data_IF_701935237360
#
_entry.id   IF_701935237360
#
_cell.length_a   1.000
_cell.length_b   1.000
_cell.length_c   1.000
_cell.angle_alpha   90.00
_cell.angle_beta   90.00
_cell.angle_gamma   90.00
#
_symmetry.space_group_name_H-M   'P 1'
#
loop_
_entity.id
_entity.type
_entity.pdbx_description
1 polymer ?
#
# COMPACT_ATOMS: atom_id res chain seq x y z
N UNK A 1 8.39 -19.48 -1.62
CA UNK A 1 7.38 -19.00 -3.13
C UNK A 1 7.05 -17.43 -2.73
N UNK A 2 7.63 -16.66 -3.91
CA UNK A 2 7.34 -14.72 -3.90
C UNK A 2 5.35 -14.37 -4.12
N UNK A 3 4.85 -13.66 -3.46
CA UNK A 3 4.03 -13.62 -3.31
C UNK A 3 3.52 -11.68 -3.68
N UNK A 4 2.46 -11.34 -4.16
CA UNK A 4 2.26 -10.15 -3.81
C UNK A 4 1.01 -9.86 -3.29
N UNK A 5 0.66 -9.03 -2.06
CA UNK A 5 -0.48 -8.82 -1.36
C UNK A 5 -0.93 -7.60 -1.47
N UNK A 6 -2.11 -7.15 -1.91
CA UNK A 6 -2.54 -5.91 -2.14
C UNK A 6 -3.74 -5.58 -1.20
N UNK A 7 -4.01 -4.95 0.03
CA UNK A 7 -5.15 -4.46 0.89
C UNK A 7 -5.34 -2.87 1.05
N UNK A 8 -6.53 -2.67 1.15
CA UNK A 8 -7.20 -1.37 1.63
C UNK A 8 -7.81 -1.22 3.24
N UNK A 9 -7.40 -0.34 3.47
CA UNK A 9 -7.90 -0.01 4.88
C UNK A 9 -8.25 1.31 5.29
N UNK A 10 -9.37 2.01 5.96
CA UNK A 10 -9.38 3.07 6.32
C UNK A 10 -8.58 3.97 7.91
N UNK A 11 -8.34 5.21 7.76
CA UNK A 11 -7.44 5.64 8.92
C UNK A 11 -8.55 5.29 10.06
N UNK A 12 -8.31 5.14 11.32
CA UNK A 12 -9.28 5.23 12.22
C UNK A 12 -9.62 5.99 13.06
N UNK A 13 -8.52 7.32 13.44
CA UNK A 13 -8.96 8.53 13.63
C UNK A 13 -7.99 9.64 13.33
N UNK A 14 -9.18 10.13 11.92
CA UNK A 14 -8.66 11.37 11.15
C UNK A 14 -8.00 12.06 11.68
N UNK A 15 -7.83 12.64 12.48
CA UNK A 15 -7.51 13.54 13.47
C UNK A 15 -5.89 13.25 13.82
N UNK A 16 -5.60 11.93 13.55
CA UNK A 16 -4.40 11.38 14.13
C UNK A 16 -3.43 11.72 12.98
N UNK A 17 -2.76 12.53 12.42
CA UNK A 17 -1.80 12.88 11.66
C UNK A 17 -0.44 11.69 11.69
N UNK A 18 0.02 11.31 12.91
CA UNK A 18 0.98 10.56 13.46
C UNK A 18 1.32 9.84 12.76
N UNK A 19 0.45 8.62 12.19
CA UNK A 19 -0.36 7.54 12.43
C UNK A 19 0.26 6.86 11.37
N UNK A 20 0.51 7.49 10.10
CA UNK A 20 0.89 7.26 9.00
C UNK A 20 2.55 7.29 9.64
N UNK A 21 3.51 8.05 9.48
CA UNK A 21 4.52 8.39 9.50
C UNK A 21 5.42 7.13 10.33
N UNK A 22 4.50 6.57 12.09
CA UNK A 22 4.62 6.01 12.49
C UNK A 22 4.66 4.30 11.49
N UNK A 23 3.58 4.15 11.00
CA UNK A 23 3.68 2.28 10.01
C UNK A 23 4.44 3.35 9.23
N UNK A 24 5.12 3.91 8.76
CA UNK A 24 6.00 3.66 8.12
C UNK A 24 7.43 4.05 8.08
N UNK A 25 7.74 4.11 9.77
CA UNK A 25 8.82 3.88 10.41
C UNK A 25 8.72 2.66 10.68
N UNK A 26 7.92 2.08 11.29
CA UNK A 26 7.79 0.29 11.70
C UNK A 26 8.17 -0.57 10.65
N UNK A 27 7.38 -0.21 9.09
CA UNK A 27 7.35 -0.98 8.17
C UNK A 27 8.95 -0.75 7.61
N UNK A 28 9.98 0.52 7.53
CA UNK A 28 11.00 0.68 7.31
C UNK A 28 11.87 -0.53 7.91
N UNK A 29 11.70 -0.28 8.98
CA UNK A 29 12.64 -0.75 10.37
C UNK A 29 12.53 -2.51 10.13
N UNK A 30 10.98 -2.67 10.26
CA UNK A 30 11.07 -4.63 10.44
C UNK A 30 10.88 -5.56 8.92
N UNK A 31 10.01 -4.40 7.96
CA UNK A 31 10.44 -5.07 6.55
C UNK A 31 11.84 -5.94 5.93
N UNK A 32 12.84 -5.53 6.13
CA UNK A 32 14.11 -6.25 5.35
C UNK A 32 14.76 -7.15 6.09
N UNK A 33 14.42 -7.36 7.73
CA UNK A 33 15.18 -8.32 8.07
C UNK A 33 13.86 -9.33 7.82
N UNK A 34 12.62 -9.25 7.26
CA UNK A 34 11.65 -10.19 7.01
C UNK A 34 11.56 -10.31 5.73
N UNK A 35 12.73 -9.88 4.54
CA UNK A 35 12.51 -9.70 3.37
C UNK A 35 11.36 -8.99 2.66
N UNK A 36 10.48 -8.23 3.11
CA UNK A 36 9.04 -7.45 2.45
C UNK A 36 10.06 -6.16 1.93
N UNK A 37 9.29 -6.10 1.10
CA UNK A 37 9.34 -5.07 0.11
C UNK A 37 7.36 -4.57 -0.38
N UNK A 38 7.71 -3.31 -0.54
CA UNK A 38 6.26 -2.49 -0.79
C UNK A 38 5.72 -1.25 -1.46
N UNK A 39 4.91 -0.86 -1.10
CA UNK A 39 4.66 0.94 -1.12
C UNK A 39 3.08 1.22 -0.42
N UNK A 40 3.56 2.24 0.23
CA UNK A 40 1.85 2.38 0.84
C UNK A 40 1.74 4.12 0.18
N UNK A 41 0.22 3.51 -0.19
CA UNK A 41 -0.63 5.28 -0.81
C UNK A 41 -1.35 5.05 0.54
N UNK A 42 -1.47 6.88 0.41
CA UNK A 42 -2.28 7.61 1.24
C UNK A 42 -2.88 8.53 1.38
N UNK A 43 -4.04 8.98 1.64
CA UNK A 43 -4.89 10.00 1.34
C UNK A 43 -6.19 10.02 1.62
N UNK A 44 -7.38 11.09 1.87
CA UNK A 44 -8.94 10.77 1.90
C UNK A 44 -8.87 9.51 3.13
N UNK A 45 -8.80 9.69 4.29
CA UNK A 45 -8.46 8.95 5.12
C UNK A 45 -8.50 7.46 5.21
N UNK A 46 -7.90 7.15 3.71
CA UNK A 46 -7.65 5.57 2.78
C UNK A 46 -6.21 5.50 2.92
N UNK A 47 -5.59 3.96 3.13
CA UNK A 47 -4.53 3.53 3.18
C UNK A 47 -4.43 2.55 1.81
N UNK A 48 -3.63 2.07 0.69
CA UNK A 48 -3.84 1.06 -0.02
C UNK A 48 -2.22 0.72 -0.18
N UNK A 49 -1.93 -0.57 0.41
CA UNK A 49 -0.52 -1.13 0.56
C UNK A 49 -0.66 -2.23 -0.28
N UNK A 50 0.64 -1.95 -1.46
CA UNK A 50 1.22 -3.55 -1.64
C UNK A 50 2.57 -4.39 -1.18
N UNK A 51 2.51 -5.02 -0.36
CA UNK A 51 3.34 -6.31 -0.14
C UNK A 51 3.80 -7.17 -0.74
N UNK A 52 5.20 -7.00 -0.88
CA UNK A 52 6.38 -8.09 -1.47
C UNK A 52 7.05 -9.28 -0.65
N UNK A 53 6.89 -10.23 -0.77
CA UNK A 53 7.80 -11.31 -0.07
C UNK A 53 7.49 -12.49 -0.58
N UNK A 54 8.15 -13.34 0.87
CA UNK A 54 8.00 -14.92 1.18
C UNK A 54 6.30 -14.70 1.50
N UNK A 55 5.89 -16.43 0.66
CA UNK A 55 4.64 -15.87 1.37
C UNK A 55 3.97 -16.53 2.73
N UNK A 56 4.84 -17.48 3.41
CA UNK A 56 4.76 -17.52 4.92
C UNK A 56 5.18 -16.07 5.62
N UNK A 57 6.24 -14.76 5.38
CA UNK A 57 6.31 -13.67 5.89
C UNK A 57 5.06 -12.66 5.52
N UNK A 58 4.80 -12.53 4.54
CA UNK A 58 3.66 -12.09 3.82
C UNK A 58 2.55 -11.91 4.61
N UNK A 59 1.61 -13.25 4.76
CA UNK A 59 0.57 -13.86 5.39
C UNK A 59 0.46 -13.55 6.67
N UNK A 60 1.83 -13.59 7.18
CA UNK A 60 2.16 -13.19 8.93
C UNK A 60 2.15 -11.61 9.27
N UNK A 61 3.11 -11.17 8.35
CA UNK A 61 2.95 -9.44 8.70
C UNK A 61 1.32 -9.16 8.42
N UNK A 62 0.44 -9.65 7.28
CA UNK A 62 -1.02 -9.09 7.11
C UNK A 62 -1.39 -9.08 8.34
N UNK A 63 -1.49 -10.75 9.00
CA UNK A 63 -2.11 -10.75 10.37
C UNK A 63 -1.61 -10.18 10.92
N UNK A 64 -0.65 -9.46 11.53
CA UNK A 64 -0.51 -8.16 12.64
C UNK A 64 -1.17 -7.43 11.86
N UNK A 65 -1.37 -6.69 10.66
CA UNK A 65 -1.63 -5.64 10.14
C UNK A 65 -3.13 -5.63 10.29
N UNK A 66 -4.04 -6.86 10.25
CA UNK A 66 -5.43 -6.10 10.22
C UNK A 66 -6.01 -6.51 11.93
N UNK A 67 -4.67 -6.37 12.81
CA UNK A 67 -5.12 -6.26 14.51
C UNK A 67 -4.80 -4.89 14.82
N UNK A 68 -4.04 -3.74 13.86
CA UNK A 68 -3.47 -2.63 14.26
C UNK A 68 -4.59 -1.62 14.50
N UNK A 69 -4.26 -0.74 15.57
CA UNK A 69 -5.87 -0.08 15.97
C UNK A 69 -5.44 1.18 15.27
N UNK A 70 -4.42 2.05 14.34
CA UNK A 70 -4.64 2.39 13.34
C UNK A 70 -5.25 2.52 11.94
N UNK A 71 -5.85 1.66 11.91
CA UNK A 71 -7.07 1.50 11.01
C UNK A 71 -7.85 0.66 11.55
N UNK A 72 -8.82 0.55 9.94
CA UNK A 72 -10.15 -0.28 10.43
C UNK A 72 -10.72 -0.61 8.51
N UNK A 73 -11.55 -1.18 9.03
CA UNK A 73 -12.23 -1.81 7.41
C UNK A 73 -11.42 -2.57 6.28
N UNK A 74 -10.59 -3.32 6.94
CA UNK A 74 -9.36 -3.89 6.38
C UNK A 74 -9.93 -5.00 5.56
N UNK A 75 -9.87 -4.79 3.89
CA UNK A 75 -10.00 -5.25 3.40
C UNK A 75 -9.05 -5.93 2.31
N UNK A 76 -8.56 -7.52 2.05
CA UNK A 76 -7.51 -8.05 0.92
C UNK A 76 -8.61 -7.97 -0.12
N UNK A 77 -7.68 -7.14 -1.35
CA UNK A 77 -8.28 -6.57 -2.44
C UNK A 77 -7.64 -7.59 -3.91
N UNK A 78 -6.03 -8.24 -3.70
CA UNK A 78 -5.55 -9.17 -4.67
C UNK A 78 -4.46 -9.79 -3.70
N UNK A 79 -4.35 -10.82 -4.16
CA UNK A 79 -2.97 -12.20 -3.60
C UNK A 79 -2.92 -12.70 -4.66
N UNK A 80 -1.71 -12.73 -5.03
CA UNK A 80 -0.75 -13.61 -6.10
C UNK A 80 0.11 -14.25 -5.46
N UNK A 81 0.69 -15.29 -6.32
CA UNK A 81 2.26 -15.62 -6.99
C UNK A 81 2.63 -14.62 -7.97
N UNK A 82 3.87 -14.38 -7.78
CA UNK A 82 4.76 -13.20 -8.14
C UNK A 82 6.05 -14.00 -8.73
N UNK A 83 6.15 -13.83 -10.00
CA UNK A 83 7.73 -14.20 -10.80
C UNK A 83 8.97 -13.36 -10.29
N UNK A 84 8.45 -11.96 -10.13
CA UNK A 84 9.60 -10.73 -9.63
C UNK A 84 8.87 -10.06 -8.97
N UNK A 85 9.50 -9.18 -8.24
CA UNK A 85 8.89 -7.82 -7.50
C UNK A 85 8.85 -6.95 -7.97
N UNK A 86 7.15 -6.57 -8.27
CA UNK A 86 7.87 -5.13 -9.12
C UNK A 86 8.05 -3.52 -8.11
N UNK A 87 7.87 -3.63 -6.84
CA UNK A 87 8.34 -2.40 -5.79
C UNK A 87 9.62 -3.17 -4.81
N UNK A 88 10.50 -3.64 -5.75
CA UNK A 88 11.58 -4.24 -4.87
C UNK A 88 12.59 -3.64 -4.62
N UNK A 89 12.61 -2.13 -5.30
CA UNK A 89 13.71 -1.44 -4.88
C UNK A 89 13.25 -0.22 -3.37
N UNK A 90 11.96 -0.72 -2.90
CA UNK A 90 11.80 0.28 -1.86
C UNK A 90 11.17 -0.92 -0.71
N UNK A 91 11.84 -0.87 0.81
CA UNK A 91 11.60 -1.56 1.97
C UNK A 91 10.21 -0.93 2.42
N UNK A 92 9.83 0.19 2.12
CA UNK A 92 8.40 0.70 2.18
C UNK A 92 8.17 1.74 1.50
N UNK A 93 7.95 2.01 0.38
CA UNK A 93 7.83 3.28 -0.76
C UNK A 93 6.41 4.19 0.10
N UNK A 94 6.42 5.25 -0.38
CA UNK A 94 5.30 6.33 0.09
C UNK A 94 4.92 6.79 -1.25
N UNK A 95 3.50 7.13 -0.61
CA UNK A 95 2.50 8.13 -1.38
C UNK A 95 1.71 8.88 -1.42
N UNK A 96 1.58 9.79 -1.26
CA UNK A 96 0.71 11.08 -0.82
C UNK A 96 -0.31 11.39 -1.90
N UNK A 97 -1.76 10.44 -1.96
CA UNK A 97 -2.61 11.19 -2.64
C UNK A 97 -3.08 12.66 -3.13
N UNK A 98 -2.71 13.29 -2.11
CA UNK A 98 -3.58 14.63 -1.71
C UNK A 98 -1.91 15.32 -2.96
N UNK A 99 -1.09 14.98 -3.09
CA UNK A 99 0.11 15.34 -4.06
C UNK A 99 0.41 15.10 -5.44
N UNK A 100 -0.57 14.14 -5.50
CA UNK A 100 -0.96 13.75 -7.15
C UNK A 100 -1.67 14.39 -7.69
N UNK A 101 -1.95 14.14 -9.28
CA UNK A 101 -2.52 14.63 -10.52
C UNK A 101 -3.59 13.67 -10.16
N UNK A 102 -5.44 14.51 -10.93
CA UNK A 102 -6.32 14.01 -10.35
C UNK A 102 -6.56 13.16 -11.53
N UNK A 103 -5.87 13.62 -12.96
CA UNK A 103 -5.70 12.83 -13.84
C UNK A 103 -5.45 11.47 -13.80
N UNK A 104 -4.98 11.15 -12.81
CA UNK A 104 -3.86 9.43 -12.65
C UNK A 104 -5.21 8.76 -11.82
N UNK A 105 -5.93 9.63 -11.15
CA UNK A 105 -7.07 9.06 -10.18
C UNK A 105 -7.94 8.40 -11.11
N UNK A 106 -8.17 9.68 -12.13
CA UNK A 106 -9.38 9.61 -12.94
C UNK A 106 -9.19 8.25 -13.97
N UNK A 107 -8.07 7.45 -14.07
CA UNK A 107 -7.98 6.48 -15.06
C UNK A 107 -8.21 5.61 -14.39
N UNK A 108 -8.19 5.10 -13.15
CA UNK A 108 -8.67 3.76 -12.31
C UNK A 108 -9.99 4.19 -11.14
N UNK A 109 -10.23 5.14 -11.11
CA UNK A 109 -11.66 5.72 -10.53
C UNK A 109 -12.95 6.10 -11.05
N UNK A 110 -14.02 6.38 -10.55
CA UNK A 110 -14.86 7.59 -11.56
C UNK A 110 -14.73 8.93 -10.96
N UNK A 111 -14.31 9.04 -9.40
CA UNK A 111 -13.82 9.98 -9.28
C UNK A 111 -12.14 10.24 -9.00
N UNK A 112 -11.86 11.68 -8.70
CA UNK A 112 -10.53 12.18 -8.38
C UNK A 112 -10.20 11.60 -6.78
N UNK A 113 -10.86 10.67 -6.20
CA UNK A 113 -10.54 9.92 -4.61
C UNK A 113 -9.67 8.93 -5.01
N UNK A 114 -8.74 8.61 -4.22
CA UNK A 114 -8.66 6.94 -3.99
C UNK A 114 -9.45 6.22 -2.92
N UNK A 115 -9.90 5.62 -3.90
CA UNK A 115 -11.12 4.79 -3.27
C UNK A 115 -11.70 3.14 -3.84
N UNK A 116 -10.48 2.56 -3.11
CA UNK A 116 -10.23 0.80 -3.54
C UNK A 116 -11.64 -0.19 -3.20
N UNK A 117 -12.35 0.55 -2.65
CA UNK A 117 -13.92 0.28 -1.73
C UNK A 117 -14.95 0.10 -3.31
N UNK A 118 -14.63 0.69 -3.93
CA UNK A 118 -15.49 0.90 -5.18
C UNK A 118 -14.77 0.53 -6.65
N UNK A 119 -13.48 -0.28 -6.71
CA UNK A 119 -12.43 -0.59 -7.62
C UNK A 119 -12.26 -2.25 -7.24
N UNK A 120 -12.01 -2.44 -8.63
CA UNK A 120 -11.01 -3.93 -8.44
C UNK A 120 -9.74 -4.31 -7.94
N UNK A 121 -9.24 -5.12 -7.22
CA UNK A 121 -7.76 -5.24 -6.78
C UNK A 121 -6.93 -5.30 -8.35
N UNK A 122 -7.32 -5.63 -8.91
CA UNK A 122 -6.55 -5.52 -10.32
C UNK A 122 -6.17 -3.57 -10.43
N UNK A 123 -6.99 -2.90 -10.91
CA UNK A 123 -7.29 -1.85 -11.18
C UNK A 123 -6.73 -0.80 -10.04
N UNK A 124 -6.87 -0.84 -8.57
CA UNK A 124 -5.91 -0.45 -7.52
C UNK A 124 -4.48 -1.06 -7.52
N UNK A 125 -3.89 -2.22 -8.40
CA UNK A 125 -2.83 -2.49 -8.55
C UNK A 125 -2.29 -1.79 -9.71
N UNK A 126 -3.14 -1.76 -10.65
CA UNK A 126 -2.85 -0.43 -11.89
C UNK A 126 -2.11 0.89 -11.56
N UNK A 127 -2.91 1.48 -10.56
CA UNK A 127 -2.92 2.29 -10.18
C UNK A 127 -1.66 2.44 -9.46
N UNK A 128 -0.89 1.79 -8.74
CA UNK A 128 0.09 1.85 -8.03
C UNK A 128 1.47 1.42 -8.89
N UNK A 129 1.17 0.82 -9.92
CA UNK A 129 1.89 0.63 -10.82
C UNK A 129 2.39 1.80 -11.92
N UNK A 130 1.38 2.76 -12.31
CA UNK A 130 1.89 4.05 -12.80
C UNK A 130 1.86 4.98 -11.74
N UNK A 131 1.79 5.13 -10.42
CA UNK A 131 2.30 6.05 -9.51
C UNK A 131 3.89 5.43 -9.63
N UNK A 132 4.36 4.56 -9.86
CA UNK A 132 5.73 3.89 -9.43
C UNK A 132 6.21 4.36 -10.95
N UNK A 133 5.98 3.96 -12.09
CA UNK A 133 6.13 4.86 -13.07
C UNK A 133 6.14 5.99 -13.60
N UNK A 134 6.11 6.91 -12.44
CA UNK A 134 5.64 8.27 -12.85
C UNK A 134 6.50 9.08 -11.72
N UNK A 135 7.79 8.25 -11.23
CA UNK A 135 8.15 9.07 -9.72
C UNK A 135 7.54 9.25 -8.89
N UNK A 136 6.56 9.24 -8.42
CA UNK A 136 5.38 9.77 -7.46
C UNK A 136 5.72 8.67 -5.99
N UNK A 137 6.75 7.67 -6.08
CA UNK A 137 6.92 7.28 -4.78
C UNK A 137 8.48 7.64 -4.21
N UNK A 138 8.36 8.02 -3.03
CA UNK A 138 9.36 8.41 -2.10
C UNK A 138 9.58 7.27 -0.95
N UNK A 139 10.97 7.51 -0.69
CA UNK A 139 11.85 6.56 -0.18
C UNK A 139 12.51 5.17 -0.10
N UNK A 140 13.05 5.87 -1.30
CA UNK A 140 14.26 4.53 -1.90
C UNK A 140 14.93 4.28 -1.00
N UNK A 141 15.49 2.78 -0.73
CA UNK A 141 16.33 2.43 -0.02
C UNK A 141 18.07 2.43 -0.42
#
# INVERSE_FOLDING_TARGET
MLVRLLYASRVADPASTSDTESILAQSRSHNPASGITGILCYGGNIFLQALEGGRMQVSALYGHIQQDKRHKDVVLLHYEEISERRFGGWTMGQVNVAKLNNSILLKYSEKPELDPYSVSGHMSLALLEELMATASIIGRS
#
